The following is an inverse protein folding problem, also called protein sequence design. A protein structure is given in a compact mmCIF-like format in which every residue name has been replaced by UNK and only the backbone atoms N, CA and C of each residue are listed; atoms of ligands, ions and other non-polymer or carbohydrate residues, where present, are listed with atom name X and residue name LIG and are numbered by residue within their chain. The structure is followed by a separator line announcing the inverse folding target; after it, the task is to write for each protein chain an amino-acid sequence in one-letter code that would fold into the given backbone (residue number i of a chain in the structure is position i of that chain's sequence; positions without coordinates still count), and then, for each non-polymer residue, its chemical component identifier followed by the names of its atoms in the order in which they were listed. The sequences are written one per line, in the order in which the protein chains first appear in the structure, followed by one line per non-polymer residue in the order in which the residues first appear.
data_IF_104136031373
#
_entry.id   IF_104136031373
#
_cell.length_a   1.000
_cell.length_b   1.000
_cell.length_c   1.000
_cell.angle_alpha   90.00
_cell.angle_beta   90.00
_cell.angle_gamma   90.00
#
_symmetry.space_group_name_H-M   'P 1'
#
loop_
_entity.id
_entity.type
_entity.pdbx_description
1 polymer ?
#
# COMPACT_ATOMS: atom_id res chain seq x y z
N UNK A 1 18.82 -23.75 5.68
CA UNK A 1 17.76 -23.16 4.87
C UNK A 1 18.25 -22.47 3.52
N UNK A 2 18.28 -23.22 2.58
CA UNK A 2 18.51 -21.99 1.16
C UNK A 2 16.82 -21.10 0.90
N UNK A 3 16.96 -20.10 1.05
CA UNK A 3 16.25 -18.78 0.68
C UNK A 3 16.77 -19.11 -0.83
N UNK A 4 15.83 -19.41 -1.95
CA UNK A 4 16.43 -18.68 -3.16
C UNK A 4 15.70 -17.35 -3.50
N UNK A 5 16.51 -17.04 -4.27
CA UNK A 5 16.99 -15.36 -4.56
C UNK A 5 15.23 -15.12 -5.29
N UNK A 6 15.23 -16.59 -6.04
CA UNK A 6 13.93 -16.82 -7.29
C UNK A 6 12.41 -15.98 -6.47
N UNK A 7 12.72 -16.80 -5.33
CA UNK A 7 11.23 -16.93 -4.79
C UNK A 7 10.68 -15.80 -4.09
N UNK A 8 12.09 -15.38 -3.52
CA UNK A 8 11.91 -13.60 -2.49
C UNK A 8 11.66 -12.79 -3.68
N UNK A 9 12.27 -12.87 -4.92
CA UNK A 9 11.94 -11.64 -6.07
C UNK A 9 10.72 -11.70 -6.64
N UNK A 10 10.21 -13.46 -6.64
CA UNK A 10 8.36 -13.19 -7.26
C UNK A 10 7.88 -12.83 -6.40
N UNK A 11 7.76 -13.03 -5.01
CA UNK A 11 7.09 -12.88 -3.62
C UNK A 11 7.02 -11.02 -3.93
N UNK A 12 8.52 -10.32 -4.20
CA UNK A 12 8.39 -8.91 -3.78
C UNK A 12 7.73 -8.36 -5.31
N UNK A 13 7.73 -8.90 -6.62
CA UNK A 13 7.24 -8.65 -7.53
C UNK A 13 5.58 -8.48 -7.59
N UNK A 14 5.13 -9.19 -7.00
CA UNK A 14 3.66 -9.46 -6.18
C UNK A 14 2.74 -8.74 -5.38
N UNK A 15 3.71 -8.35 -4.39
CA UNK A 15 3.67 -7.68 -3.48
C UNK A 15 3.49 -6.02 -3.52
N UNK A 16 4.55 -5.62 -4.10
CA UNK A 16 4.79 -3.88 -4.66
C UNK A 16 3.28 -4.27 -5.13
N UNK A 17 2.93 -3.81 -6.35
CA UNK A 17 2.02 -3.32 -6.90
C UNK A 17 0.52 -4.14 -6.23
N UNK A 18 0.87 -5.11 -5.31
CA UNK A 18 -0.52 -5.68 -4.48
C UNK A 18 -0.55 -4.13 -3.53
N UNK A 19 0.43 -3.74 -3.06
CA UNK A 19 0.11 -2.63 -1.75
C UNK A 19 0.27 -1.16 -2.25
N UNK A 20 0.67 -1.15 -3.76
CA UNK A 20 0.64 -0.16 -4.24
C UNK A 20 -1.15 0.13 -4.92
N UNK A 21 -1.64 -0.77 -5.01
CA UNK A 21 -2.82 -0.73 -5.35
C UNK A 21 -4.02 -0.72 -4.23
N UNK A 22 -4.02 -1.23 -3.59
CA UNK A 22 -4.81 -1.13 -1.97
C UNK A 22 -4.29 0.12 -1.73
N UNK A 23 -3.47 0.58 -1.49
CA UNK A 23 -2.90 1.72 -0.60
C UNK A 23 -3.76 3.02 -1.76
N UNK A 24 -3.71 2.80 -3.30
CA UNK A 24 -4.61 3.92 -3.93
C UNK A 24 -5.73 4.09 -3.69
N UNK A 25 -6.58 2.79 -4.04
CA UNK A 25 -8.00 2.73 -3.23
C UNK A 25 -7.85 3.28 -1.99
N UNK A 26 -7.33 3.07 -1.29
CA UNK A 26 -7.97 3.13 0.48
C UNK A 26 -7.49 4.92 0.08
N UNK A 27 -6.57 5.64 -0.12
CA UNK A 27 -6.07 6.37 -0.79
C UNK A 27 -7.32 7.58 -1.17
N UNK A 28 -7.99 7.02 -2.17
CA UNK A 28 -8.70 7.46 -3.19
C UNK A 28 -9.70 8.33 -1.97
N UNK A 29 -10.31 7.54 -1.42
CA UNK A 29 -11.48 8.12 -0.16
C UNK A 29 -10.66 8.61 1.14
N UNK A 30 -9.99 8.48 1.43
CA UNK A 30 -8.67 9.52 2.55
C UNK A 30 -8.36 10.06 2.44
N UNK A 31 -7.97 10.61 1.04
CA UNK A 31 -6.43 11.68 1.32
C UNK A 31 -6.56 12.53 -0.33
N UNK A 32 -6.15 13.24 0.23
CA UNK A 32 -6.14 14.27 -1.11
C UNK A 32 -5.09 13.88 -2.23
N UNK A 33 -4.24 13.05 -1.77
CA UNK A 33 -2.67 13.23 -2.57
C UNK A 33 -3.13 10.92 -2.86
N UNK A 34 -3.97 10.83 -3.75
CA UNK A 34 -3.64 9.49 -3.46
C UNK A 34 -2.56 8.39 -4.40
N UNK A 35 -2.46 9.09 -5.57
CA UNK A 35 -1.22 8.69 -6.35
C UNK A 35 0.40 8.69 -5.25
N UNK A 36 0.42 9.61 -3.96
CA UNK A 36 1.58 9.64 -3.24
C UNK A 36 1.63 8.39 -2.31
N UNK A 37 0.06 8.29 -1.95
CA UNK A 37 -0.17 7.27 -1.01
C UNK A 37 0.22 5.45 -1.62
N UNK A 38 -0.30 5.27 -3.00
CA UNK A 38 -0.07 4.56 -3.30
C UNK A 38 1.51 4.27 -3.87
N UNK A 39 2.38 5.04 -4.27
CA UNK A 39 3.82 5.26 -4.15
C UNK A 39 4.54 4.43 -3.26
N UNK A 40 4.03 5.47 -1.92
CA UNK A 40 4.42 5.01 -0.65
C UNK A 40 4.34 3.37 -0.19
N UNK A 41 2.73 3.28 -0.30
CA UNK A 41 2.50 1.82 -0.13
C UNK A 41 2.97 1.00 -0.74
N UNK A 42 3.52 0.88 -2.19
CA UNK A 42 4.22 0.21 -3.42
C UNK A 42 5.86 -0.24 -2.71
N UNK A 43 6.50 0.77 -2.50
CA UNK A 43 7.44 0.54 -2.18
C UNK A 43 8.14 0.14 -0.29
N UNK A 44 6.65 0.35 0.74
CA UNK A 44 6.80 -0.34 1.57
C UNK A 44 6.39 -1.69 1.30
N UNK A 45 6.19 -2.08 0.07
CA UNK A 45 6.00 -3.67 -0.32
C UNK A 45 6.77 -4.27 -0.17
N UNK A 46 8.18 -3.87 -0.14
CA UNK A 46 9.46 -4.38 0.28
C UNK A 46 9.82 -4.94 1.72
N UNK A 47 8.93 -4.42 2.10
CA UNK A 47 9.13 -4.74 3.67
C UNK A 47 7.69 -4.88 3.98
N UNK A 48 6.45 -6.30 3.92
CA UNK A 48 5.99 -6.49 3.88
C UNK A 48 4.96 -5.72 5.58
N UNK A 49 5.76 -5.94 6.57
CA UNK A 49 5.36 -5.51 7.91
C UNK A 49 5.26 -4.32 8.01
N UNK A 50 6.21 -3.30 7.45
CA UNK A 50 5.64 -2.32 7.39
C UNK A 50 4.48 -1.58 6.44
N UNK A 51 4.05 -2.08 5.36
CA UNK A 51 3.28 -2.41 4.95
C UNK A 51 1.77 -2.40 4.91
N UNK A 52 1.97 -3.67 5.42
CA UNK A 52 0.93 -3.83 6.72
C UNK A 52 0.32 -3.17 7.77
N UNK A 53 1.31 -2.48 7.87
CA UNK A 53 0.93 -1.08 9.53
C UNK A 53 0.63 -0.29 8.51
N UNK A 54 1.28 0.17 7.51
CA UNK A 54 1.09 1.54 6.56
C UNK A 54 -0.37 1.42 6.10
N UNK A 55 -1.52 -0.06 5.64
CA UNK A 55 -2.32 0.04 5.15
C UNK A 55 -3.20 0.14 6.14
N UNK A 56 -2.85 -0.44 7.39
CA UNK A 56 -3.94 -0.79 8.57
C UNK A 56 -4.36 1.17 9.17
N UNK A 57 -3.40 1.56 9.10
CA UNK A 57 -3.24 3.47 9.63
C UNK A 57 -4.35 3.87 8.82
N UNK A 58 -3.79 3.76 7.41
CA UNK A 58 -4.98 3.93 6.11
C UNK A 58 -6.13 3.68 6.16
N UNK A 59 -6.45 2.47 6.81
CA UNK A 59 -7.68 1.91 6.59
C UNK A 59 -8.17 2.37 7.90
N UNK A 60 -7.90 2.84 8.83
CA UNK A 60 -8.34 3.79 10.00
C UNK A 60 -8.45 5.30 9.78
N UNK A 61 -7.79 5.62 9.34
CA UNK A 61 -8.15 6.58 8.89
C UNK A 61 -9.40 7.08 8.43
N UNK A 62 -10.19 8.16 8.36
CA UNK A 62 -11.68 8.61 7.97
C UNK A 62 -10.97 9.32 6.20
N UNK A 63 -12.52 8.79 5.75
CA UNK A 63 -12.68 9.46 4.56
C UNK A 63 -12.68 11.00 4.96
N UNK A 64 -12.25 11.35 3.65
CA UNK A 64 -12.48 13.04 3.60
C UNK A 64 -13.99 13.65 3.28
N UNK A 65 -14.40 14.40 4.26
CA UNK A 65 -15.71 14.96 4.25
C UNK A 65 -15.95 15.52 2.32
N UNK A 66 -16.91 14.55 2.30
CA UNK A 66 -17.76 14.73 0.96
C UNK A 66 -18.30 15.86 1.53
N UNK A 67 -17.83 17.68 0.74
CA UNK A 67 -18.89 18.44 0.74
C UNK A 67 -20.20 18.16 -0.22
N UNK A 68 -21.23 18.05 0.69
CA UNK A 68 -22.54 17.85 0.31
C UNK A 68 -22.85 19.16 -0.74
N UNK A 69 -22.50 18.80 -2.05
CA UNK A 69 -22.48 19.59 -3.06
C UNK A 69 -24.45 19.72 -3.36
#
# INVERSE_FOLDING_TARGET
MSIDATLLGTIILVLVPVFALVSYFLGKRKTTTPIIVAVIGGFLGLVPVLGLIFIAVLALKSDLAKEAV
#
